data_IF_535697725142
#
_entry.id   IF_535697725142
#
_cell.length_a   1.000
_cell.length_b   1.000
_cell.length_c   1.000
_cell.angle_alpha   90.00
_cell.angle_beta   90.00
_cell.angle_gamma   90.00
#
_symmetry.space_group_name_H-M   'P 1'
#
loop_
_entity.id
_entity.type
_entity.pdbx_description
1 polymer ?
#
# COMPACT_ATOMS: atom_id res chain seq x y z
N UNK A 1 12.32 -47.80 34.85
CA UNK A 1 10.57 -48.03 35.09
C UNK A 1 10.20 -46.41 35.00
N UNK A 2 9.30 -46.07 34.21
CA UNK A 2 8.97 -44.81 34.19
C UNK A 2 7.86 -44.99 34.79
N UNK A 3 7.60 -43.93 36.05
CA UNK A 3 6.16 -43.90 36.73
C UNK A 3 5.49 -43.21 35.56
N UNK A 4 4.06 -43.49 35.15
CA UNK A 4 3.27 -43.15 34.45
C UNK A 4 2.72 -41.83 35.52
N UNK A 5 2.72 -40.80 34.89
CA UNK A 5 1.88 -39.70 36.25
C UNK A 5 -0.10 -39.84 35.64
N UNK A 6 -0.85 -40.12 36.52
CA UNK A 6 -2.15 -40.19 36.29
C UNK A 6 -2.74 -39.02 36.79
N UNK A 7 -3.53 -38.00 35.39
CA UNK A 7 -3.68 -36.69 35.34
C UNK A 7 -5.58 -37.01 35.55
N UNK A 8 -5.80 -35.53 36.37
CA UNK A 8 -7.62 -35.50 36.96
C UNK A 8 -8.29 -35.32 35.55
N UNK A 9 -9.36 -36.04 35.46
CA UNK A 9 -10.40 -35.52 34.41
C UNK A 9 -11.26 -34.75 34.64
N UNK A 10 -11.33 -33.85 35.63
CA UNK A 10 -11.66 -32.78 35.82
C UNK A 10 -11.09 -31.52 35.80
N UNK A 11 -10.11 -31.61 35.67
CA UNK A 11 -9.12 -30.30 35.78
C UNK A 11 -7.63 -30.32 35.09
N UNK A 12 -7.06 -31.87 34.76
CA UNK A 12 -5.88 -32.16 33.75
C UNK A 12 -4.85 -32.19 35.18
N UNK A 13 -4.87 -31.59 36.31
CA UNK A 13 -3.81 -31.54 37.18
C UNK A 13 -3.69 -33.24 38.13
N UNK A 14 -2.69 -33.54 38.20
CA UNK A 14 -1.74 -34.71 38.60
C UNK A 14 -2.33 -35.53 39.64
N UNK A 15 -2.93 -36.63 39.59
CA UNK A 15 -3.85 -37.72 40.87
C UNK A 15 -3.00 -37.70 41.85
N UNK A 16 -3.29 -37.85 43.15
CA UNK A 16 -2.63 -38.70 44.27
C UNK A 16 -3.22 -39.51 44.57
N UNK A 17 -2.63 -40.90 45.32
CA UNK A 17 -3.22 -41.83 45.73
C UNK A 17 -3.61 -41.64 47.18
N UNK A 18 -4.47 -41.68 47.45
CA UNK A 18 -5.38 -41.67 48.62
C UNK A 18 -5.84 -42.50 49.41
N UNK A 19 -6.37 -43.90 49.04
CA UNK A 19 -6.82 -45.53 49.32
C UNK A 19 -5.81 -46.36 48.15
N UNK A 20 -5.99 -47.34 48.15
CA UNK A 20 -5.53 -48.94 47.78
C UNK A 20 -6.38 -48.69 46.51
N UNK A 21 -7.37 -48.23 46.04
CA UNK A 21 -8.17 -48.36 45.17
C UNK A 21 -9.08 -46.41 44.31
N UNK A 22 -8.60 -45.86 45.26
CA UNK A 22 -8.83 -44.65 45.13
C UNK A 22 -7.72 -43.71 44.96
N UNK A 23 -8.00 -42.51 44.02
CA UNK A 23 -7.18 -41.38 43.58
C UNK A 23 -7.49 -39.88 43.68
N UNK A 24 -7.21 -39.20 44.30
CA UNK A 24 -7.83 -37.69 44.60
C UNK A 24 -7.17 -36.38 44.29
N UNK A 25 -7.64 -35.55 43.26
CA UNK A 25 -7.38 -34.28 42.68
C UNK A 25 -7.05 -33.64 44.22
N UNK A 26 -5.81 -32.86 43.95
CA UNK A 26 -5.88 -32.12 45.51
C UNK A 26 -6.35 -30.64 44.89
N UNK A 27 -6.77 -30.23 43.87
CA UNK A 27 -7.00 -28.98 43.03
C UNK A 27 -8.60 -29.00 43.35
N UNK A 28 -9.12 -30.02 42.99
CA UNK A 28 -10.77 -29.90 42.77
C UNK A 28 -11.33 -30.94 43.70
N UNK A 29 -10.45 -32.18 44.02
CA UNK A 29 -11.87 -32.28 45.06
C UNK A 29 -12.02 -34.21 44.44
N UNK A 30 -11.67 -34.28 43.23
CA UNK A 30 -12.42 -34.82 42.37
C UNK A 30 -12.41 -36.39 42.92
N UNK A 31 -12.65 -37.37 43.11
CA UNK A 31 -12.03 -38.89 43.52
C UNK A 31 -12.16 -39.71 42.39
N UNK A 32 -11.08 -40.26 42.08
CA UNK A 32 -11.14 -41.37 40.64
C UNK A 32 -10.99 -42.94 41.09
N UNK A 33 -11.87 -43.82 41.01
CA UNK A 33 -11.33 -45.43 41.12
C UNK A 33 -11.17 -45.67 40.37
N UNK A 34 -8.96 -47.14 40.93
CA UNK A 34 -8.41 -47.34 40.21
C UNK A 34 -9.26 -48.21 39.15
N UNK A 35 -10.10 -49.00 39.07
CA UNK A 35 -10.43 -49.92 38.51
C UNK A 35 -11.63 -49.62 37.77
N UNK A 36 -11.90 -48.33 37.29
CA UNK A 36 -12.74 -47.46 36.23
C UNK A 36 -12.43 -46.94 35.49
N UNK A 37 -11.24 -47.16 35.14
CA UNK A 37 -10.47 -46.16 34.30
C UNK A 37 -8.91 -46.61 33.92
N UNK A 38 -9.29 -47.96 32.90
CA UNK A 38 -8.46 -48.34 31.71
C UNK A 38 -8.68 -46.89 30.77
N UNK A 39 -7.94 -45.55 31.60
CA UNK A 39 -7.44 -44.53 30.94
C UNK A 39 -6.59 -45.24 29.42
N UNK A 40 -7.26 -45.77 28.23
CA UNK A 40 -6.54 -45.68 27.08
C UNK A 40 -5.34 -44.86 27.52
N UNK A 41 -4.16 -45.13 27.61
CA UNK A 41 -2.80 -44.79 27.02
C UNK A 41 -2.55 -45.06 25.42
N UNK A 42 -3.75 -45.17 25.03
CA UNK A 42 -3.18 -45.41 23.58
C UNK A 42 -3.81 -44.21 22.96
N UNK A 43 -2.40 -43.42 22.61
CA UNK A 43 -2.97 -42.44 21.27
C UNK A 43 -4.11 -41.09 21.30
N UNK A 44 -4.07 -39.99 22.09
CA UNK A 44 -4.97 -39.01 21.60
C UNK A 44 -4.18 -37.77 21.43
N UNK A 45 -3.07 -38.02 20.39
CA UNK A 45 -3.12 -36.76 19.83
C UNK A 45 -4.48 -36.12 19.57
N UNK A 46 -4.73 -35.07 20.68
CA UNK A 46 -6.34 -34.42 20.37
C UNK A 46 -6.02 -33.20 19.66
N UNK A 47 -5.13 -33.49 18.68
CA UNK A 47 -5.07 -32.40 17.67
C UNK A 47 -6.12 -32.49 16.48
N UNK A 48 -6.95 -32.45 16.86
CA UNK A 48 -8.38 -32.65 16.45
C UNK A 48 -9.22 -31.48 16.05
N UNK A 49 -8.79 -30.11 16.79
CA UNK A 49 -9.54 -28.84 16.74
C UNK A 49 -9.13 -27.68 16.71
N UNK A 50 -7.72 -27.95 16.73
CA UNK A 50 -6.70 -26.45 16.99
C UNK A 50 -6.16 -26.41 14.79
N UNK A 51 -6.05 -27.76 14.25
CA UNK A 51 -5.76 -27.03 13.26
C UNK A 51 -6.33 -26.73 12.26
N UNK A 52 -8.30 -27.55 12.31
CA UNK A 52 -9.33 -26.82 11.75
C UNK A 52 -9.36 -25.21 11.92
N UNK A 53 -9.32 -24.46 13.02
CA UNK A 53 -9.66 -23.15 13.32
C UNK A 53 -8.21 -22.66 13.35
N UNK A 54 -7.35 -23.30 12.88
CA UNK A 54 -5.81 -22.46 12.05
C UNK A 54 -5.89 -22.23 10.87
N UNK A 55 -7.08 -23.73 9.80
CA UNK A 55 -7.14 -23.26 8.83
C UNK A 55 -8.42 -22.20 8.08
N UNK A 56 -9.07 -22.19 9.02
CA UNK A 56 -10.23 -21.62 8.82
C UNK A 56 -9.62 -19.99 9.58
N UNK A 57 -8.76 -19.81 10.11
CA UNK A 57 -8.58 -18.64 10.53
C UNK A 57 -7.44 -17.68 9.17
N UNK A 58 -6.29 -18.47 8.39
CA UNK A 58 -5.91 -18.43 7.45
C UNK A 58 -6.89 -18.58 6.01
N UNK A 59 -8.17 -19.05 6.09
CA UNK A 59 -9.09 -18.83 4.95
C UNK A 59 -9.40 -17.54 5.20
N UNK A 60 -10.03 -16.74 5.86
CA UNK A 60 -10.61 -15.57 6.73
C UNK A 60 -9.40 -14.62 6.28
N UNK A 61 -7.89 -15.01 6.22
CA UNK A 61 -7.22 -13.62 6.15
C UNK A 61 -7.19 -13.62 4.38
N UNK A 62 -6.96 -14.88 4.04
CA UNK A 62 -6.82 -14.92 2.42
C UNK A 62 -7.46 -14.25 1.98
N UNK A 63 -9.14 -14.33 2.35
CA UNK A 63 -10.51 -13.78 1.77
C UNK A 63 -9.76 -12.34 1.70
N UNK A 64 -9.72 -11.97 2.94
CA UNK A 64 -9.58 -10.49 3.20
C UNK A 64 -8.36 -10.06 2.60
N UNK A 65 -7.55 -10.72 1.95
CA UNK A 65 -6.27 -9.65 1.32
C UNK A 65 -6.85 -9.94 -0.07
N UNK A 66 -7.50 -10.64 -0.25
CA UNK A 66 -8.05 -10.79 -2.07
C UNK A 66 -8.86 -9.92 -2.28
N UNK A 67 -9.52 -9.70 -1.29
CA UNK A 67 -10.79 -8.59 -0.98
C UNK A 67 -9.94 -7.17 -1.55
N UNK A 68 -9.13 -6.69 -0.58
CA UNK A 68 -8.11 -5.47 -0.48
C UNK A 68 -7.58 -5.49 -1.74
N UNK A 69 -7.04 -6.90 -2.25
CA UNK A 69 -6.52 -7.19 -3.92
C UNK A 69 -7.21 -6.02 -5.11
N UNK A 70 -8.78 -6.57 -4.90
CA UNK A 70 -9.70 -6.76 -5.72
C UNK A 70 -9.95 -5.00 -5.69
N UNK A 71 -10.08 -3.79 -4.31
CA UNK A 71 -10.32 -2.58 -4.31
C UNK A 71 -9.07 -2.20 -4.84
N UNK A 72 -7.60 -2.05 -4.37
CA UNK A 72 -6.65 -1.91 -5.20
C UNK A 72 -6.62 -1.64 -6.33
N UNK A 73 -7.09 -3.05 -7.33
CA UNK A 73 -7.09 -2.96 -8.49
C UNK A 73 -7.98 -2.56 -9.57
N UNK A 74 -8.98 -1.77 -8.58
CA UNK A 74 -10.09 -1.06 -9.38
C UNK A 74 -9.41 0.48 -9.13
N UNK A 75 -9.22 1.28 -8.16
CA UNK A 75 -8.54 2.33 -8.02
C UNK A 75 -6.80 2.26 -8.95
N UNK A 76 -6.37 1.19 -9.18
CA UNK A 76 -5.17 1.08 -10.08
C UNK A 76 -6.08 1.71 -11.97
N UNK A 77 -7.08 1.02 -11.92
CA UNK A 77 -7.37 1.05 -13.19
C UNK A 77 -8.24 2.37 -13.53
N UNK A 78 -8.89 2.65 -12.57
CA UNK A 78 -9.05 4.36 -12.67
C UNK A 78 -8.70 5.52 -12.77
N UNK A 79 -7.01 5.47 -11.87
CA UNK A 79 -6.19 6.37 -12.21
C UNK A 79 -5.29 6.25 -13.15
N UNK A 80 -5.34 4.99 -13.90
CA UNK A 80 -4.23 4.99 -15.05
C UNK A 80 -5.39 5.33 -16.14
N UNK A 81 -6.47 5.17 -16.27
CA UNK A 81 -7.84 6.05 -17.74
C UNK A 81 -7.58 6.72 -17.02
N UNK A 82 -7.65 7.83 -16.02
CA UNK A 82 -7.22 9.50 -15.70
C UNK A 82 -6.04 10.04 -16.52
N UNK A 83 -5.22 9.01 -16.21
CA UNK A 83 -3.61 9.36 -16.75
C UNK A 83 -3.46 9.32 -18.10
N UNK A 84 -4.48 8.21 -19.01
CA UNK A 84 -4.41 8.06 -20.49
C UNK A 84 -5.11 9.37 -21.02
N UNK A 85 -6.61 9.32 -20.73
CA UNK A 85 -6.84 10.72 -21.04
C UNK A 85 -6.32 12.13 -20.85
N UNK A 86 -5.47 12.37 -20.15
CA UNK A 86 -4.90 13.33 -19.61
C UNK A 86 -3.42 13.23 -20.69
N UNK A 87 -2.81 12.23 -20.62
CA UNK A 87 -1.17 12.47 -21.54
C UNK A 87 -1.36 13.30 -22.49
N UNK A 88 -2.14 13.37 -23.75
CA UNK A 88 -1.90 14.44 -24.95
C UNK A 88 -2.31 15.60 -24.38
N UNK A 89 -3.20 15.98 -23.16
CA UNK A 89 -2.80 17.70 -23.21
C UNK A 89 -1.61 17.57 -21.38
N UNK A 90 -1.35 17.09 -21.45
CA UNK A 90 0.06 17.05 -20.46
C UNK A 90 1.38 17.51 -21.79
N UNK A 91 1.41 16.58 -22.40
CA UNK A 91 2.25 16.92 -23.23
C UNK A 91 2.47 17.90 -24.05
N UNK A 92 1.20 18.10 -24.45
CA UNK A 92 0.87 19.85 -25.24
C UNK A 92 0.91 21.03 -24.07
N UNK A 93 0.66 20.68 -22.99
CA UNK A 93 1.28 21.48 -21.73
C UNK A 93 2.34 21.86 -21.46
N UNK A 94 3.05 20.66 -21.46
CA UNK A 94 5.04 20.85 -20.95
C UNK A 94 5.34 21.48 -22.58
N UNK A 95 5.02 21.22 -23.57
CA UNK A 95 5.53 21.39 -24.92
C UNK A 95 5.16 22.94 -25.28
N UNK A 96 4.10 23.16 -24.58
CA UNK A 96 3.68 24.88 -24.73
C UNK A 96 4.90 25.83 -23.18
N UNK A 97 5.11 25.09 -22.23
CA UNK A 97 5.98 25.94 -21.42
C UNK A 97 7.02 25.82 -21.89
N UNK A 98 7.71 24.71 -22.59
CA UNK A 98 9.15 24.65 -22.81
C UNK A 98 9.19 25.47 -24.20
N UNK A 99 8.24 25.57 -24.78
CA UNK A 99 8.26 26.86 -26.59
C UNK A 99 7.97 28.54 -25.69
N UNK A 100 7.13 28.62 -24.57
CA UNK A 100 6.94 29.74 -23.86
C UNK A 100 7.97 30.38 -23.77
N UNK A 101 9.06 29.22 -22.90
CA UNK A 101 10.10 30.37 -21.93
C UNK A 101 11.70 29.99 -23.14
N UNK A 102 11.80 29.11 -24.36
CA UNK A 102 12.34 29.84 -25.36
C UNK A 102 12.14 31.12 -25.84
N UNK A 103 10.83 31.23 -26.30
CA UNK A 103 10.48 32.67 -26.55
C UNK A 103 10.61 33.96 -25.85
N UNK A 104 10.98 33.75 -24.42
CA UNK A 104 10.89 34.58 -23.14
C UNK A 104 12.46 34.83 -23.54
N UNK A 105 13.29 33.82 -23.69
CA UNK A 105 14.72 33.99 -23.08
C UNK A 105 15.35 34.77 -24.94
N UNK A 106 14.72 34.42 -26.05
CA UNK A 106 15.12 35.26 -27.18
C UNK A 106 14.30 36.40 -27.14
N UNK A 107 13.27 36.82 -26.96
CA UNK A 107 12.45 38.20 -26.32
C UNK A 107 13.43 38.70 -25.48
N UNK A 108 14.11 38.27 -24.44
CA UNK A 108 15.42 39.14 -23.82
C UNK A 108 16.26 39.43 -24.45
N UNK A 109 16.83 38.55 -25.43
CA UNK A 109 18.27 38.85 -26.29
C UNK A 109 17.77 39.68 -27.06
N UNK A 110 16.56 39.73 -27.99
CA UNK A 110 16.23 41.03 -28.94
C UNK A 110 16.60 42.36 -28.12
N UNK A 111 15.87 42.52 -26.86
CA UNK A 111 15.58 43.41 -26.27
C UNK A 111 17.01 43.63 -25.77
N UNK A 112 17.96 43.36 -25.52
CA UNK A 112 19.35 43.60 -25.50
C UNK A 112 19.99 44.14 -26.86
N UNK A 113 19.97 43.57 -28.12
CA UNK A 113 20.47 43.86 -28.92
C UNK A 113 20.05 45.14 -29.40
N UNK A 114 18.42 45.14 -29.46
CA UNK A 114 17.91 46.51 -29.51
C UNK A 114 18.31 47.78 -28.60
N UNK A 115 18.58 47.51 -27.41
CA UNK A 115 19.26 48.29 -26.58
C UNK A 115 20.83 48.57 -27.16
N UNK A 116 21.74 47.96 -27.54
CA UNK A 116 22.97 48.19 -27.53
C UNK A 116 23.04 48.71 -29.36
N UNK A 117 22.38 48.58 -30.33
CA UNK A 117 22.07 49.06 -31.36
C UNK A 117 21.55 50.22 -31.70
N UNK A 118 20.65 51.19 -30.14
CA UNK A 118 20.17 52.39 -30.53
C UNK A 118 20.97 53.36 -29.83
N UNK A 119 22.00 54.02 -31.05
CA UNK A 119 22.10 55.07 -31.61
C UNK A 119 21.37 55.91 -32.24
N UNK A 120 20.25 55.66 -32.39
CA UNK A 120 19.35 56.23 -33.88
C UNK A 120 18.08 56.33 -33.04
N UNK A 121 18.13 57.73 -32.86
CA UNK A 121 16.83 58.90 -33.01
C UNK A 121 15.27 58.55 -32.32
N UNK A 122 14.65 57.24 -32.32
CA UNK A 122 13.61 57.07 -31.90
C UNK A 122 12.68 56.45 -30.41
N UNK A 123 13.09 57.15 -29.24
CA UNK A 123 12.90 57.55 -28.07
C UNK A 123 11.45 56.52 -28.17
N UNK A 124 10.34 57.56 -28.60
CA UNK A 124 8.66 57.07 -28.70
C UNK A 124 8.55 55.45 -29.57
N UNK A 125 9.16 54.83 -30.21
CA UNK A 125 9.02 53.59 -30.55
C UNK A 125 9.10 52.82 -29.30
N UNK A 126 10.65 52.63 -29.09
CA UNK A 126 11.51 52.26 -27.98
C UNK A 126 10.88 51.80 -26.65
N UNK A 127 9.43 52.75 -26.18
CA UNK A 127 8.83 52.95 -25.05
C UNK A 127 7.98 51.98 -25.44
N UNK A 128 7.06 51.98 -26.41
CA UNK A 128 6.10 50.95 -27.28
C UNK A 128 6.54 49.66 -26.89
N UNK A 129 7.59 49.67 -27.52
CA UNK A 129 8.20 48.22 -27.60
C UNK A 129 8.40 47.41 -26.67
N UNK A 130 9.17 48.14 -25.33
CA UNK A 130 9.46 48.19 -24.11
C UNK A 130 7.62 47.34 -23.21
N UNK A 131 6.70 48.38 -23.26
CA UNK A 131 5.31 48.38 -22.90
C UNK A 131 5.00 46.76 -23.76
N UNK A 132 4.87 46.79 -24.69
CA UNK A 132 4.63 45.28 -25.47
C UNK A 132 5.26 44.09 -25.02
N UNK A 133 6.26 44.18 -25.17
CA UNK A 133 7.10 43.45 -24.36
C UNK A 133 6.68 42.62 -23.29
N UNK A 134 6.56 44.08 -22.42
CA UNK A 134 5.79 43.67 -20.65
C UNK A 134 5.19 42.76 -20.90
N UNK A 135 3.75 43.29 -21.74
CA UNK A 135 2.54 42.65 -21.77
C UNK A 135 2.58 41.02 -22.18
N UNK A 136 3.42 40.92 -23.00
CA UNK A 136 3.80 39.65 -23.31
C UNK A 136 4.05 38.40 -22.49
N UNK A 137 4.82 39.00 -21.67
CA UNK A 137 6.02 38.78 -20.68
C UNK A 137 4.37 37.99 -19.75
N UNK A 138 4.16 39.44 -19.42
CA UNK A 138 2.61 38.86 -18.30
C UNK A 138 1.40 37.64 -18.59
N UNK A 139 1.31 37.83 -20.25
CA UNK A 139 0.49 37.10 -20.74
C UNK A 139 1.17 35.23 -20.73
N UNK A 140 2.69 35.63 -20.93
CA UNK A 140 3.07 34.40 -20.99
C UNK A 140 3.11 33.39 -19.33
N UNK A 141 3.74 34.67 -18.62
CA UNK A 141 3.76 34.08 -17.20
C UNK A 141 2.15 33.33 -16.85
N UNK A 142 1.18 33.86 -17.32
CA UNK A 142 -0.31 33.60 -16.52
C UNK A 142 -0.63 31.75 -17.35
N UNK A 143 -0.20 32.10 -18.68
CA UNK A 143 -0.11 30.80 -19.13
C UNK A 143 0.93 29.68 -18.89
N UNK A 144 1.92 30.00 -18.67
CA UNK A 144 3.06 28.89 -17.70
C UNK A 144 2.45 28.67 -16.76
N UNK A 145 2.01 29.37 -15.59
CA UNK A 145 1.50 29.27 -14.10
C UNK A 145 0.07 28.05 -14.55
N UNK A 146 -0.92 27.95 -15.24
CA UNK A 146 -2.10 27.68 -15.36
C UNK A 146 -1.45 25.88 -16.00
N UNK A 147 -0.91 26.01 -16.89
CA UNK A 147 0.12 24.82 -17.36
C UNK A 147 0.93 24.34 -16.31
N UNK A 148 1.41 24.98 -15.26
CA UNK A 148 2.36 23.97 -14.10
C UNK A 148 1.20 23.61 -13.44
N UNK A 149 -0.29 23.85 -12.91
CA UNK A 149 -1.20 23.26 -11.88
C UNK A 149 -1.03 22.31 -12.83
N UNK A 150 -1.42 21.83 -14.19
CA UNK A 150 -1.98 20.68 -15.02
C UNK A 150 -1.03 19.71 -14.64
N UNK A 151 0.23 20.25 -14.99
CA UNK A 151 1.59 19.30 -14.80
C UNK A 151 1.70 18.87 -13.96
N UNK A 152 1.66 19.67 -12.44
CA UNK A 152 1.59 19.19 -11.06
C UNK A 152 0.44 18.28 -10.45
N UNK A 153 -0.76 18.14 -11.01
CA UNK A 153 -1.49 16.96 -11.02
C UNK A 153 -1.65 15.95 -11.55
N UNK A 154 -0.98 15.89 -12.45
CA UNK A 154 -0.68 14.86 -13.40
C UNK A 154 0.26 14.20 -12.99
N UNK A 155 1.35 14.68 -12.24
CA UNK A 155 2.66 14.11 -11.93
C UNK A 155 2.35 13.51 -10.54
N UNK A 156 1.15 14.28 -9.54
CA UNK A 156 0.79 13.56 -8.28
C UNK A 156 0.08 12.16 -8.57
N UNK A 157 -0.91 12.44 -9.53
CA UNK A 157 -1.88 11.43 -9.89
C UNK A 157 -0.64 10.21 -10.09
N UNK A 158 0.07 10.38 -11.09
CA UNK A 158 1.00 9.18 -11.26
C UNK A 158 1.96 9.05 -10.21
N UNK A 159 2.84 9.48 -9.53
CA UNK A 159 2.92 9.46 -7.96
C UNK A 159 2.01 8.31 -7.07
N UNK A 160 0.79 8.79 -7.19
CA UNK A 160 -0.13 7.76 -6.49
C UNK A 160 -0.31 6.63 -6.76
N UNK A 161 -0.69 6.44 -8.30
CA UNK A 161 -0.57 5.44 -8.99
C UNK A 161 0.95 4.27 -8.94
N UNK A 162 1.80 4.68 -8.50
CA UNK A 162 3.17 4.05 -8.36
C UNK A 162 3.01 3.75 -7.16
N UNK A 163 2.48 3.91 -6.11
CA UNK A 163 2.23 4.27 -4.67
C UNK A 163 1.69 2.83 -4.62
N UNK A 164 0.02 3.05 -5.00
CA UNK A 164 -0.72 2.15 -4.98
C UNK A 164 -0.20 0.28 -5.86
N UNK A 165 0.34 0.64 -6.96
CA UNK A 165 1.36 -0.47 -7.36
C UNK A 165 2.50 -1.13 -6.42
N UNK A 166 2.77 -0.36 -5.66
CA UNK A 166 3.50 -1.05 -4.53
C UNK A 166 2.82 -1.85 -3.90
N UNK A 167 1.68 -1.29 -3.27
CA UNK A 167 0.83 -1.64 -2.02
C UNK A 167 0.26 -2.90 -3.03
N UNK A 168 -0.04 -3.05 -3.73
CA UNK A 168 -0.65 -4.24 -4.37
C UNK A 168 0.74 -5.69 -4.63
N UNK A 169 1.61 -4.79 -5.00
CA UNK A 169 3.09 -6.00 -4.92
C UNK A 169 3.12 -6.46 -3.55
N UNK A 170 2.95 -5.71 -2.51
CA UNK A 170 3.27 -6.30 -1.40
C UNK A 170 2.04 -7.40 -0.80
N UNK A 171 1.08 -7.58 -1.05
CA UNK A 171 -0.28 -7.91 -0.38
C UNK A 171 0.18 -9.27 -1.76
N UNK A 172 0.46 -8.98 -3.03
CA UNK A 172 0.55 -10.11 -3.87
C UNK A 172 1.39 -11.35 -2.82
N UNK A 173 2.79 -10.46 -2.84
CA UNK A 173 4.12 -11.26 -1.99
C UNK A 173 3.40 -12.09 -0.42
N UNK A 174 2.33 -11.13 0.56
CA UNK A 174 1.80 -11.79 1.51
C UNK A 174 0.87 -12.90 1.11
N UNK A 175 0.02 -12.94 0.11
CA UNK A 175 -0.79 -14.06 -0.15
C UNK A 175 0.15 -14.99 -0.70
N UNK A 176 1.39 -14.79 -1.50
CA UNK A 176 2.00 -15.96 -2.12
C UNK A 176 3.03 -16.75 -0.52
N UNK A 177 2.99 -16.19 0.77
CA UNK A 177 3.65 -16.31 1.84
C UNK A 177 2.19 -17.30 2.37
N UNK A 178 0.97 -17.01 2.32
CA UNK A 178 -0.12 -17.24 2.85
C UNK A 178 -0.37 -18.65 2.32
N UNK A 179 -0.33 -19.02 1.08
CA UNK A 179 -0.63 -20.14 -0.38
C UNK A 179 0.55 -20.91 0.73
N UNK A 180 1.66 -20.42 0.56
CA UNK A 180 2.95 -21.65 0.78
C UNK A 180 2.61 -22.10 2.16
N UNK A 181 2.14 -21.08 3.35
CA UNK A 181 1.78 -22.24 4.65
C UNK A 181 0.34 -22.99 4.83
N UNK A 182 -0.69 -22.52 3.68
CA UNK A 182 -1.44 -23.25 3.32
C UNK A 182 -1.11 -24.76 2.67
N UNK A 183 -0.26 -25.05 2.22
CA UNK A 183 0.30 -26.18 1.37
C UNK A 183 1.28 -27.23 2.11
N UNK A 184 1.53 -26.63 3.38
CA UNK A 184 2.26 -27.39 4.12
C UNK A 184 1.30 -27.43 5.66
N UNK A 185 0.34 -27.15 5.84
CA UNK A 185 -0.76 -27.60 6.90
C UNK A 185 -1.46 -28.67 5.69
#
# INVERSE_FOLDING_TARGET
MEMIELNCPSCGAPLIREDSNYYVCQYCGTRVKEDQQYIETRCSNSVCGDEDRTIESLNREKEYIEQELSKLNIEKSAKKDFLEKNKTSHHTAVAHTVRSSFLFVFSIILSAFMIAGVIMEHSLVMLAIAVLSILLIMLSLNRINKNRELIKGYNEAKRELMSTEAKIKNEQDNLSKLQKVLMNV
#
